data_IF_973382123908
#
_entry.id   IF_973382123908
#
_cell.length_a   1.000
_cell.length_b   1.000
_cell.length_c   1.000
_cell.angle_alpha   90.00
_cell.angle_beta   90.00
_cell.angle_gamma   90.00
#
_symmetry.space_group_name_H-M   'P 1'
#
loop_
_entity.id
_entity.type
_entity.pdbx_description
1 polymer ?
#
# COMPACT_ATOMS: atom_id res chain seq x y z
N UNK A 1 -9.51 12.72 1.27
CA UNK A 1 -10.16 13.27 0.13
C UNK A 1 -11.18 12.32 0.26
N UNK A 2 -12.48 12.85 0.43
CA UNK A 2 -14.31 12.46 0.67
C UNK A 2 -14.65 11.66 -0.55
N UNK A 3 -14.92 10.17 -0.29
CA UNK A 3 -15.11 9.25 -1.31
C UNK A 3 -16.90 8.49 -1.26
N UNK A 4 -17.36 8.96 0.00
CA UNK A 4 -18.49 8.48 0.84
C UNK A 4 -18.70 8.40 1.67
N UNK A 5 -19.86 8.46 2.64
CA UNK A 5 -20.43 8.65 3.84
C UNK A 5 -21.44 7.26 3.67
N UNK A 6 -21.38 7.19 5.40
CA UNK A 6 -22.55 6.55 5.83
C UNK A 6 -23.45 7.00 7.59
N UNK A 7 -24.50 6.54 7.28
CA UNK A 7 -25.16 7.04 8.53
C UNK A 7 -26.05 5.96 8.92
N UNK A 8 -26.81 6.41 10.08
CA UNK A 8 -27.79 5.68 11.28
C UNK A 8 -29.34 5.52 10.07
N UNK A 9 -29.39 4.78 9.88
CA UNK A 9 -31.21 4.45 9.07
C UNK A 9 -31.81 3.01 9.21
N UNK A 10 -32.98 3.38 10.24
CA UNK A 10 -33.63 2.40 10.91
C UNK A 10 -32.95 1.56 11.66
N UNK A 11 -32.06 2.17 12.47
CA UNK A 11 -31.26 1.05 13.40
C UNK A 11 -29.76 -0.01 12.54
N UNK A 12 -29.72 0.62 11.33
CA UNK A 12 -28.38 0.16 10.95
C UNK A 12 -27.92 1.30 10.55
N UNK A 13 -26.36 1.03 10.45
CA UNK A 13 -25.39 1.85 9.79
C UNK A 13 -25.61 1.79 8.13
N UNK A 14 -25.76 2.46 7.25
CA UNK A 14 -25.87 2.42 5.85
C UNK A 14 -24.69 3.13 5.10
N UNK A 15 -24.82 3.28 4.23
CA UNK A 15 -23.54 4.42 3.87
C UNK A 15 -23.40 4.00 1.99
N UNK A 16 -22.42 4.84 1.46
CA UNK A 16 -22.09 4.37 -0.12
C UNK A 16 -20.86 4.94 -0.15
N UNK A 17 -19.85 4.32 -0.91
CA UNK A 17 -18.53 4.61 -1.26
C UNK A 17 -18.46 4.63 -2.98
N UNK A 18 -18.21 5.46 -3.50
CA UNK A 18 -17.98 6.33 -4.92
C UNK A 18 -16.86 6.31 -5.63
N UNK A 19 -15.71 6.33 -6.48
CA UNK A 19 -14.31 7.01 -7.18
C UNK A 19 -15.08 7.17 -8.47
N UNK A 20 -14.29 7.65 -9.77
CA UNK A 20 -14.38 7.08 -11.11
C UNK A 20 -14.73 6.09 -11.13
N UNK A 21 -14.04 4.87 -11.14
CA UNK A 21 -14.24 3.79 -11.43
C UNK A 21 -15.07 2.45 -10.28
N UNK A 22 -15.27 2.58 -9.30
CA UNK A 22 -16.15 2.30 -8.18
C UNK A 22 -17.59 3.14 -7.70
N UNK A 23 -18.84 2.59 -7.89
CA UNK A 23 -19.80 3.04 -7.25
C UNK A 23 -20.39 1.47 -6.77
N UNK A 24 -20.27 1.89 -5.21
CA UNK A 24 -20.96 1.06 -4.56
C UNK A 24 -21.97 1.84 -3.21
N UNK A 25 -22.98 1.94 -4.21
CA UNK A 25 -24.12 2.91 -3.93
C UNK A 25 -25.18 2.59 -2.35
N UNK A 26 -24.73 1.22 -1.91
CA UNK A 26 -25.00 0.55 -0.99
C UNK A 26 -24.19 -0.59 -0.31
N UNK A 27 -23.84 0.00 0.61
CA UNK A 27 -23.02 -0.75 1.89
C UNK A 27 -23.75 -0.57 3.36
N UNK A 28 -23.23 -1.78 4.57
CA UNK A 28 -23.59 -1.40 5.35
C UNK A 28 -22.36 -1.75 6.60
N UNK A 29 -22.49 -1.09 7.53
CA UNK A 29 -21.46 -1.49 8.86
C UNK A 29 -22.10 -2.97 9.70
N UNK A 30 -22.20 -3.64 9.94
CA UNK A 30 -22.32 -4.39 10.84
C UNK A 30 -21.56 -4.63 12.25
N UNK A 31 -21.60 -4.27 13.30
CA UNK A 31 -20.95 -4.69 14.14
C UNK A 31 -20.68 -6.21 14.34
N UNK A 32 -19.38 -5.77 15.22
CA UNK A 32 -18.79 -7.16 15.24
C UNK A 32 -18.36 -7.52 17.06
N UNK A 33 -19.56 -8.31 17.32
CA UNK A 33 -19.31 -8.58 18.80
C UNK A 33 -18.17 -9.65 18.85
N UNK A 34 -17.34 -9.42 19.63
CA UNK A 34 -16.22 -10.31 19.82
C UNK A 34 -14.78 -9.91 21.22
N UNK A 35 -14.56 -11.13 22.07
CA UNK A 35 -14.03 -11.47 23.13
C UNK A 35 -12.47 -10.92 22.52
N UNK A 36 -12.27 -11.09 21.15
CA UNK A 36 -10.88 -11.00 20.68
C UNK A 36 -10.55 -9.81 20.53
N UNK A 37 -9.85 -8.88 21.18
CA UNK A 37 -9.00 -7.61 20.92
C UNK A 37 -8.47 -6.95 19.39
N UNK A 38 -8.21 -8.70 18.57
CA UNK A 38 -8.20 -8.04 17.28
C UNK A 38 -9.20 -8.12 16.07
N UNK A 39 -10.26 -8.70 16.83
CA UNK A 39 -11.37 -8.59 15.92
C UNK A 39 -11.94 -7.10 15.68
N UNK A 40 -12.41 -6.60 14.24
CA UNK A 40 -12.82 -5.93 13.51
C UNK A 40 -13.88 -5.08 14.36
N UNK A 41 -13.93 -3.97 14.66
CA UNK A 41 -15.22 -3.40 15.08
C UNK A 41 -16.31 -3.53 14.41
N UNK A 42 -16.43 -3.37 12.80
CA UNK A 42 -17.28 -3.71 12.27
C UNK A 42 -16.70 -4.67 10.90
N UNK A 43 -17.85 -4.99 9.82
CA UNK A 43 -17.85 -6.23 9.29
C UNK A 43 -18.34 -4.73 8.10
N UNK A 44 -17.42 -4.32 6.60
CA UNK A 44 -18.32 -3.72 5.57
C UNK A 44 -18.96 -5.03 4.97
N UNK A 45 -20.20 -4.49 4.64
CA UNK A 45 -20.87 -5.94 3.63
C UNK A 45 -22.09 -4.39 2.55
N UNK A 46 -21.76 -5.09 1.03
CA UNK A 46 -22.41 -4.58 0.14
C UNK A 46 -23.65 -5.47 -0.11
N UNK A 47 -24.71 -4.74 -0.45
CA UNK A 47 -26.16 -5.38 -1.32
C UNK A 47 -25.65 -5.30 -2.79
N UNK A 48 -26.03 -6.71 -2.77
CA UNK A 48 -25.59 -7.34 -4.86
C UNK A 48 -27.17 -7.11 -5.68
N UNK A 49 -27.82 -6.82 -5.07
CA UNK A 49 -29.63 -6.87 -5.11
C UNK A 49 -29.98 -8.06 -4.67
N UNK A 50 -29.50 -9.07 -4.17
CA UNK A 50 -30.33 -10.03 -3.37
C UNK A 50 -29.63 -10.35 -2.03
N UNK A 51 -28.44 -10.18 -1.81
CA UNK A 51 -28.09 -10.47 -0.41
C UNK A 51 -27.05 -9.62 0.01
N UNK A 52 -26.61 -9.15 1.03
CA UNK A 52 -25.68 -8.75 1.91
C UNK A 52 -24.33 -9.72 1.54
N UNK A 53 -23.29 -9.25 1.21
CA UNK A 53 -21.96 -9.79 0.73
C UNK A 53 -21.04 -8.80 2.01
N UNK A 54 -20.01 -9.82 2.75
CA UNK A 54 -19.15 -9.31 3.37
C UNK A 54 -17.95 -9.16 2.24
N UNK A 55 -17.44 -7.49 2.42
CA UNK A 55 -16.15 -7.16 1.15
C UNK A 55 -15.67 -6.61 2.09
N UNK A 56 -15.39 -6.19 3.16
CA UNK A 56 -14.23 -5.51 3.91
C UNK A 56 -14.64 -5.67 5.73
N UNK A 57 -13.44 -5.47 6.21
CA UNK A 57 -13.66 -4.97 7.75
C UNK A 57 -12.98 -3.54 8.22
N UNK A 58 -13.35 -2.93 9.28
CA UNK A 58 -13.16 -1.63 9.35
C UNK A 58 -12.20 -2.47 11.09
N UNK A 59 -11.48 -1.56 11.75
CA UNK A 59 -10.74 -1.52 13.10
C UNK A 59 -10.93 -0.04 13.67
N UNK A 60 -10.91 -0.02 14.88
CA UNK A 60 -10.43 1.03 15.49
C UNK A 60 -8.91 2.04 15.58
N UNK A 61 -8.75 3.17 15.59
CA UNK A 61 -7.50 3.65 14.96
C UNK A 61 -7.39 4.95 15.80
N UNK A 62 -6.33 5.78 16.29
CA UNK A 62 -6.24 7.41 16.61
C UNK A 62 -5.09 8.19 15.65
N UNK A 63 -5.65 8.92 15.10
CA UNK A 63 -5.04 10.30 14.01
C UNK A 63 -3.72 10.59 14.63
N UNK A 64 -2.34 10.07 14.44
CA UNK A 64 -0.99 10.70 14.87
C UNK A 64 -0.69 11.91 15.36
N UNK A 65 -1.58 12.91 14.18
CA UNK A 65 -1.82 14.70 14.30
C UNK A 65 -2.40 15.34 15.19
N UNK A 66 -4.02 14.46 15.35
CA UNK A 66 -4.79 15.03 15.73
C UNK A 66 -5.58 14.60 17.37
N UNK A 67 -5.49 13.30 16.94
CA UNK A 67 -5.68 12.27 18.10
C UNK A 67 -7.16 12.04 17.78
N UNK A 68 -7.64 12.06 16.91
CA UNK A 68 -9.08 11.42 16.47
C UNK A 68 -9.16 10.56 16.15
N UNK A 69 -10.17 9.81 17.07
CA UNK A 69 -10.56 8.08 16.99
C UNK A 69 -11.84 8.21 15.52
N UNK A 70 -10.82 7.18 14.64
CA UNK A 70 -11.33 7.09 13.92
C UNK A 70 -11.62 5.27 13.18
N UNK A 71 -12.14 4.85 12.30
CA UNK A 71 -12.37 3.61 11.85
C UNK A 71 -11.39 3.45 10.37
N UNK A 72 -10.24 2.40 10.57
CA UNK A 72 -9.45 2.37 9.53
C UNK A 72 -9.79 1.23 8.65
N UNK A 73 -9.71 0.70 7.44
CA UNK A 73 -9.99 -0.71 6.81
C UNK A 73 -9.73 -0.71 5.37
N UNK A 74 -9.87 -1.38 5.01
CA UNK A 74 -10.13 -1.88 3.69
C UNK A 74 -11.16 -2.41 2.91
N UNK A 75 -11.96 -1.97 1.42
CA UNK A 75 -12.77 -2.98 0.96
C UNK A 75 -11.97 -3.48 -0.32
N UNK A 76 -12.33 -5.01 -0.25
CA UNK A 76 -12.02 -6.28 -1.03
C UNK A 76 -12.79 -7.51 -1.47
N UNK A 77 -13.01 -6.83 -3.21
CA UNK A 77 -13.75 -7.52 -3.70
C UNK A 77 -13.54 -8.07 -5.29
N UNK A 78 -14.00 -8.97 -5.47
CA UNK A 78 -13.16 -9.90 -6.44
C UNK A 78 -13.36 -9.00 -7.81
N UNK A 79 -14.64 -8.19 -7.89
CA UNK A 79 -14.95 -7.18 -9.09
C UNK A 79 -13.38 -6.07 -8.95
N UNK A 80 -12.85 -6.18 -8.17
CA UNK A 80 -11.85 -5.17 -8.02
C UNK A 80 -10.56 -5.74 -8.20
N UNK A 81 -9.62 -4.67 -8.62
CA UNK A 81 -8.16 -4.90 -9.03
C UNK A 81 -7.55 -4.93 -7.78
N UNK A 82 -7.76 -4.02 -6.80
CA UNK A 82 -7.03 -4.08 -5.63
C UNK A 82 -7.63 -3.68 -4.79
N UNK A 83 -7.29 -4.06 -3.67
CA UNK A 83 -8.46 -3.88 -2.01
C UNK A 83 -8.26 -2.09 -2.49
N UNK A 84 -9.51 -1.13 -2.09
CA UNK A 84 -9.70 0.04 -1.33
C UNK A 84 -9.37 0.18 -0.32
N UNK A 85 -8.00 1.04 0.26
CA UNK A 85 -7.96 1.78 1.77
C UNK A 85 -8.98 2.67 2.18
N UNK A 86 -9.57 2.94 2.92
CA UNK A 86 -10.53 3.63 3.26
C UNK A 86 -10.33 4.00 4.94
N UNK A 87 -10.57 4.91 5.09
CA UNK A 87 -11.09 5.70 6.51
C UNK A 87 -12.04 6.20 6.96
N UNK A 88 -12.89 5.82 8.29
CA UNK A 88 -14.39 6.45 8.59
C UNK A 88 -13.70 7.36 9.40
N UNK A 89 -14.21 9.04 9.15
CA UNK A 89 -14.13 9.91 10.18
C UNK A 89 -15.64 10.33 11.12
N UNK A 90 -15.94 10.27 11.98
CA UNK A 90 -17.15 10.96 12.81
C UNK A 90 -17.76 10.02 13.30
N UNK A 91 -18.64 9.23 14.20
CA UNK A 91 -19.77 8.76 14.91
C UNK A 91 -20.92 7.93 14.38
N UNK A 92 -21.51 7.10 15.13
CA UNK A 92 -22.89 6.91 14.80
C UNK A 92 -23.84 7.44 14.70
N UNK A 93 -23.97 8.73 15.46
CA UNK A 93 -24.84 9.93 15.57
C UNK A 93 -24.74 11.01 14.64
N UNK A 94 -23.31 11.44 14.54
CA UNK A 94 -23.20 12.32 13.45
C UNK A 94 -23.21 11.60 11.73
N UNK A 95 -22.83 10.29 11.61
CA UNK A 95 -22.53 9.88 10.78
C UNK A 95 -21.11 9.74 10.12
N UNK A 96 -20.31 8.75 9.33
CA UNK A 96 -19.09 8.34 9.16
C UNK A 96 -18.76 9.63 7.44
N UNK A 97 -17.58 10.18 7.19
CA UNK A 97 -16.94 10.71 6.07
C UNK A 97 -16.00 9.85 5.78
N UNK A 98 -16.33 8.79 4.79
CA UNK A 98 -15.21 8.15 3.88
C UNK A 98 -14.24 8.78 3.33
N UNK A 99 -13.08 8.82 4.13
CA UNK A 99 -12.16 8.91 2.95
C UNK A 99 -10.78 7.88 2.65
N UNK A 100 -11.13 8.07 1.41
CA UNK A 100 -9.43 7.44 0.32
C UNK A 100 -8.23 7.22 1.39
N UNK A 101 -7.83 6.16 1.90
CA UNK A 101 -6.19 6.37 1.90
C UNK A 101 -5.06 5.70 1.03
N UNK A 102 -4.35 6.53 0.37
CA UNK A 102 -3.24 6.26 -0.21
C UNK A 102 -1.99 5.39 1.00
N UNK A 103 -1.65 3.95 0.05
CA UNK A 103 -0.92 3.33 0.50
C UNK A 103 0.68 4.35 0.88
N UNK A 104 1.42 4.63 2.27
CA UNK A 104 2.19 5.59 1.91
C UNK A 104 3.34 4.38 1.61
N UNK A 105 4.08 5.00 0.47
CA UNK A 105 5.11 4.18 -0.28
C UNK A 105 6.15 3.65 0.81
N UNK A 106 6.17 2.61 1.76
CA UNK A 106 7.45 2.67 2.37
C UNK A 106 8.51 2.52 1.16
N UNK A 107 9.41 3.64 2.11
CA UNK A 107 10.89 3.82 1.15
C UNK A 107 11.09 2.16 1.14
N UNK A 108 10.91 1.44 -0.43
CA UNK A 108 11.83 0.48 -0.36
C UNK A 108 13.08 0.51 -1.14
N UNK A 109 13.68 1.61 -0.68
CA UNK A 109 15.15 1.99 -0.70
C UNK A 109 15.24 2.08 1.31
N UNK A 110 15.59 1.27 2.11
CA UNK A 110 15.76 1.18 3.65
C UNK A 110 16.46 2.35 3.20
N UNK A 111 16.74 2.72 4.73
CA UNK A 111 17.97 3.83 5.32
C UNK A 111 19.12 3.69 4.86
N UNK A 112 19.55 4.48 3.91
CA UNK A 112 21.14 4.51 3.09
C UNK A 112 21.76 4.69 4.55
N UNK A 113 21.87 3.56 5.10
CA UNK A 113 23.09 3.74 6.13
C UNK A 113 24.32 3.56 5.42
N UNK A 114 24.82 5.26 5.04
CA UNK A 114 25.81 5.67 4.76
C UNK A 114 26.95 5.41 6.14
N UNK A 115 27.37 4.49 6.01
CA UNK A 115 28.89 3.94 6.88
C UNK A 115 29.27 5.32 6.68
N UNK A 116 29.92 6.28 7.48
CA UNK A 116 30.76 6.98 7.74
C UNK A 116 32.17 5.96 7.58
N UNK A 117 32.82 6.44 6.58
CA UNK A 117 33.91 5.59 6.02
C UNK A 117 34.69 6.41 7.47
N UNK A 118 34.76 5.22 8.23
CA UNK A 118 36.05 5.92 9.55
C UNK A 118 37.56 5.34 9.19
N UNK A 119 37.97 6.37 9.62
CA UNK A 119 39.61 6.82 9.01
C UNK A 119 40.11 5.61 9.81
N UNK A 120 40.27 4.56 9.09
CA UNK A 120 41.14 2.94 9.05
C UNK A 120 42.01 2.24 8.50
N UNK A 121 43.43 2.73 8.25
CA UNK A 121 44.27 1.93 7.48
C UNK A 121 44.16 0.37 7.81
N UNK A 122 44.16 -0.28 6.87
CA UNK A 122 44.82 -1.74 7.08
C UNK A 122 45.56 -2.30 6.16
N UNK A 123 46.64 -2.77 5.82
CA UNK A 123 47.42 -3.16 4.86
C UNK A 123 46.97 -4.61 4.55
N UNK A 124 47.50 -5.09 3.70
CA UNK A 124 47.77 -7.12 3.03
C UNK A 124 46.30 -7.66 3.26
N UNK A 125 46.13 -7.59 1.41
CA UNK A 125 46.34 -9.18 1.09
C UNK A 125 44.69 -9.72 1.39
N UNK A 126 44.22 -10.10 0.32
CA UNK A 126 42.99 -10.63 0.37
C UNK A 126 41.72 -10.68 -0.66
N UNK A 127 42.11 -11.29 -1.75
CA UNK A 127 41.08 -11.37 -3.05
C UNK A 127 39.68 -11.69 -2.71
N UNK A 128 38.63 -11.18 -2.65
CA UNK A 128 37.50 -11.31 -3.39
C UNK A 128 36.69 -10.08 -3.92
N UNK A 129 37.42 -10.16 -5.56
CA UNK A 129 36.94 -9.32 -6.45
C UNK A 129 35.50 -9.46 -6.61
N UNK A 130 34.61 -8.41 -6.70
CA UNK A 130 33.71 -8.17 -7.65
C UNK A 130 34.29 -7.77 -8.91
N UNK A 131 33.91 -8.42 -9.85
CA UNK A 131 34.65 -8.04 -11.49
C UNK A 131 34.74 -6.80 -11.44
N UNK A 132 36.37 -7.16 -11.78
CA UNK A 132 37.29 -5.65 -11.73
C UNK A 132 36.60 -4.97 -13.11
N UNK A 133 36.37 -3.57 -12.71
CA UNK A 133 36.08 -2.18 -13.78
C UNK A 133 36.42 -3.01 -14.94
N UNK A 134 35.50 -2.84 -16.08
CA UNK A 134 35.89 -2.92 -17.51
C UNK A 134 36.37 -1.49 -17.85
N UNK A 135 36.40 -0.48 -17.02
CA UNK A 135 36.53 1.03 -17.24
C UNK A 135 37.89 1.19 -16.74
N UNK A 136 38.57 1.78 -17.10
CA UNK A 136 40.22 2.36 -16.74
C UNK A 136 40.22 3.67 -15.98
N UNK A 137 41.27 4.43 -15.08
CA UNK A 137 40.56 5.16 -14.47
C UNK A 137 40.46 6.47 -14.88
N UNK A 138 39.92 7.01 -16.18
CA UNK A 138 39.47 7.58 -16.82
C UNK A 138 38.47 7.45 -17.33
N UNK A 139 37.37 6.68 -16.95
CA UNK A 139 36.11 5.97 -17.76
C UNK A 139 36.25 5.03 -19.09
N UNK A 140 37.25 5.09 -19.72
CA UNK A 140 37.46 4.37 -21.05
C UNK A 140 37.68 2.96 -21.13
N UNK A 141 36.75 2.62 -21.69
CA UNK A 141 36.60 1.01 -21.54
C UNK A 141 37.91 0.15 -22.36
N UNK A 142 38.34 -0.67 -21.07
CA UNK A 142 39.84 -1.60 -21.57
C UNK A 142 39.82 -2.33 -22.38
N UNK A 143 40.10 -2.11 -23.80
CA UNK A 143 40.14 -2.84 -24.84
C UNK A 143 41.26 -4.12 -25.01
N UNK A 144 41.28 -5.13 -24.22
CA UNK A 144 42.15 -6.06 -23.74
C UNK A 144 40.55 -7.76 -23.22
N UNK A 145 39.81 -8.02 -24.30
CA UNK A 145 39.38 -9.70 -24.07
C UNK A 145 39.11 -9.82 -25.96
N UNK A 146 39.73 -10.75 -26.34
CA UNK A 146 40.33 -11.48 -27.23
C UNK A 146 38.73 -11.38 -28.41
N UNK A 147 39.13 -11.30 -29.66
CA UNK A 147 38.31 -10.96 -30.63
C UNK A 147 37.73 -12.00 -31.37
N UNK A 148 36.55 -12.34 -31.15
CA UNK A 148 35.66 -13.07 -31.66
C UNK A 148 34.72 -12.30 -32.84
N UNK A 149 34.88 -12.32 -33.64
CA UNK A 149 34.45 -11.38 -35.21
C UNK A 149 32.80 -12.20 -34.81
N UNK A 150 31.97 -11.35 -34.64
CA UNK A 150 30.32 -11.28 -34.55
C UNK A 150 30.13 -10.44 -35.61
N UNK A 151 29.95 -11.46 -36.85
CA UNK A 151 29.36 -11.06 -38.48
C UNK A 151 27.90 -10.58 -38.46
N UNK A 152 28.49 -8.98 -38.94
CA UNK A 152 27.17 -8.26 -38.43
C UNK A 152 26.51 -8.54 -39.86
N UNK A 153 25.66 -9.51 -40.23
CA UNK A 153 25.03 -9.39 -41.82
C UNK A 153 23.76 -9.47 -41.42
N UNK A 154 22.85 -7.98 -41.18
CA UNK A 154 21.60 -7.71 -41.23
C UNK A 154 21.28 -7.46 -42.86
N UNK A 155 20.71 -8.07 -43.22
CA UNK A 155 19.96 -8.04 -44.91
C UNK A 155 18.72 -6.36 -44.36
N UNK A 156 19.04 -6.12 -45.40
CA UNK A 156 17.54 -5.01 -45.23
C UNK A 156 16.45 -5.53 -46.66
#
# INVERSE_FOLDING_TARGET
>A
MNIGEFGLKNGRIIGWIATRTIDMAKLGLREVESQNELAPNYEVVAFNGNRWVQVGALWEAVAKKTGEIFLQGNIDDPSMAEPLPIALFGSVEEGYRVAWRRPERRDDFGPAVRTSRDNGNPGNGGEYGFGGSTADENGGLTRESNAAELDDEVAF
#
